data_IF_928454641930
#
_entry.id   IF_928454641930
#
_cell.length_a   1.000
_cell.length_b   1.000
_cell.length_c   1.000
_cell.angle_alpha   90.00
_cell.angle_beta   90.00
_cell.angle_gamma   90.00
#
_symmetry.space_group_name_H-M   'P 1'
#
loop_
_entity.id
_entity.type
_entity.pdbx_description
1 polymer ?
#
# COMPACT_ATOMS: atom_id res chain seq x y z
N UNK A 1 -3.58 -12.42 12.56
CA UNK A 1 -2.26 -11.43 12.66
C UNK A 1 -2.66 -10.22 13.12
N UNK A 2 -2.38 -9.53 13.82
CA UNK A 2 -2.50 -7.90 13.55
C UNK A 2 -1.95 -7.15 13.05
N UNK A 3 -2.89 -6.12 12.53
CA UNK A 3 -2.43 -5.40 11.33
C UNK A 3 -2.85 -3.72 11.46
N UNK A 4 -1.91 -3.43 11.11
CA UNK A 4 -2.28 -1.61 10.87
C UNK A 4 -2.72 -1.57 9.47
N UNK A 5 -3.48 -0.53 9.02
CA UNK A 5 -3.88 0.22 8.00
C UNK A 5 -3.68 1.18 7.69
N UNK A 6 -2.59 1.54 7.48
CA UNK A 6 -1.69 3.08 6.98
C UNK A 6 -3.55 4.04 6.67
N UNK A 7 -4.19 3.55 5.94
CA UNK A 7 -5.76 4.67 5.99
C UNK A 7 -6.74 5.30 7.06
N UNK A 8 -6.48 4.14 7.95
CA UNK A 8 -7.46 4.11 8.98
C UNK A 8 -6.62 5.05 10.03
N UNK A 9 -4.78 4.66 10.11
CA UNK A 9 -3.91 5.54 10.69
C UNK A 9 -4.02 7.51 10.06
N UNK A 10 -3.92 7.25 8.74
CA UNK A 10 -4.06 8.68 7.83
C UNK A 10 -5.39 9.02 8.36
N UNK A 11 -6.99 8.76 8.30
CA UNK A 11 -8.05 9.15 8.94
C UNK A 11 -7.99 9.72 10.26
N UNK A 12 -7.76 8.67 11.06
CA UNK A 12 -7.36 9.06 12.72
C UNK A 12 -6.50 10.50 12.90
N UNK A 13 -5.46 10.73 11.93
CA UNK A 13 -4.61 11.88 12.60
C UNK A 13 -5.31 12.88 11.71
N UNK A 14 -5.82 13.05 10.44
CA UNK A 14 -6.55 14.21 9.73
C UNK A 14 -7.93 14.75 10.53
N UNK A 15 -8.82 13.70 10.99
CA UNK A 15 -9.75 13.75 11.58
C UNK A 15 -9.90 14.52 13.33
N UNK A 16 -8.84 13.65 13.95
CA UNK A 16 -7.99 14.60 15.26
C UNK A 16 -7.37 16.18 15.28
N UNK A 17 -7.74 16.34 13.71
CA UNK A 17 -6.56 17.40 13.58
C UNK A 17 -5.01 17.65 14.23
N UNK A 18 -4.54 16.40 14.09
CA UNK A 18 -2.98 16.20 14.07
C UNK A 18 -1.96 16.14 13.06
N UNK A 19 -3.11 15.94 12.00
CA UNK A 19 -2.48 16.27 10.66
C UNK A 19 -2.60 17.15 9.86
N UNK A 20 -2.34 17.78 9.16
CA UNK A 20 -2.70 19.36 8.75
C UNK A 20 -3.16 19.39 7.00
N UNK A 21 -2.98 18.04 6.86
CA UNK A 21 -3.70 17.77 5.47
C UNK A 21 -4.74 16.71 5.04
N UNK A 22 -5.34 17.12 3.94
CA UNK A 22 -6.90 16.33 3.75
C UNK A 22 -6.61 15.12 3.26
N UNK A 23 -7.57 14.16 2.89
CA UNK A 23 -7.56 12.79 2.27
C UNK A 23 -7.24 13.55 0.54
N UNK A 24 -7.60 14.26 0.34
CA UNK A 24 -7.27 14.68 -1.39
C UNK A 24 -5.87 15.23 -1.72
N UNK A 25 -4.71 14.94 -0.65
CA UNK A 25 -3.43 15.60 -0.65
C UNK A 25 -3.04 14.55 -1.53
N UNK A 26 -2.05 15.39 -1.71
CA UNK A 26 -1.07 14.27 -3.05
C UNK A 26 -0.46 13.21 -1.99
N UNK A 27 -0.41 11.97 -2.84
CA UNK A 27 -0.02 10.48 -2.25
C UNK A 27 1.74 11.05 -1.65
N UNK A 28 2.53 11.88 -2.20
CA UNK A 28 3.68 12.24 -2.03
C UNK A 28 3.88 13.18 -0.45
N UNK A 29 3.04 13.56 -0.76
CA UNK A 29 2.87 14.46 1.21
C UNK A 29 2.36 13.81 1.52
N UNK A 30 1.32 13.41 1.54
CA UNK A 30 0.73 11.85 2.55
C UNK A 30 1.75 10.99 2.89
N UNK A 31 2.86 10.40 1.81
CA UNK A 31 3.46 9.42 2.52
C UNK A 31 4.61 9.69 3.50
N UNK A 32 4.93 11.55 2.70
CA UNK A 32 6.13 11.90 3.91
C UNK A 32 5.70 12.17 5.19
N UNK A 33 4.41 12.77 5.16
CA UNK A 33 3.72 12.89 6.64
C UNK A 33 3.51 11.46 7.83
N UNK A 34 3.34 10.57 6.60
CA UNK A 34 2.70 9.22 7.51
C UNK A 34 3.73 8.40 7.73
N UNK A 35 4.51 8.06 7.00
CA UNK A 35 5.68 7.08 6.88
C UNK A 35 6.54 7.36 8.26
N UNK A 36 7.16 8.41 8.51
CA UNK A 36 8.40 8.10 9.59
C UNK A 36 7.31 7.77 10.88
N UNK A 37 5.60 7.76 10.68
CA UNK A 37 5.09 7.08 12.05
C UNK A 37 4.97 6.04 11.64
N UNK A 38 4.50 5.63 10.93
CA UNK A 38 4.41 3.71 10.58
C UNK A 38 5.72 3.07 10.86
N UNK A 39 6.85 3.94 10.06
CA UNK A 39 8.13 3.36 10.18
C UNK A 39 8.51 2.83 12.22
N UNK A 40 8.50 4.14 12.43
CA UNK A 40 8.66 3.78 14.26
C UNK A 40 7.50 2.46 14.89
N UNK A 41 6.43 2.70 14.21
CA UNK A 41 5.61 1.12 14.80
C UNK A 41 5.99 -0.13 14.25
N UNK A 42 6.49 -0.14 12.82
CA UNK A 42 6.99 -1.14 12.60
C UNK A 42 8.22 -1.78 13.57
N UNK A 43 9.27 -0.39 14.27
CA UNK A 43 10.61 -1.04 14.60
C UNK A 43 10.26 -1.23 16.33
N UNK A 44 8.36 -0.29 16.83
CA UNK A 44 8.25 -1.08 17.85
C UNK A 44 7.80 -2.06 18.23
N UNK A 45 6.95 -2.63 16.64
CA UNK A 45 7.01 -3.92 16.98
C UNK A 45 7.79 -5.55 16.69
N UNK A 46 8.80 -5.05 16.19
CA UNK A 46 10.12 -5.69 16.44
C UNK A 46 10.51 -6.01 17.56
N UNK A 47 10.79 -4.87 18.28
CA UNK A 47 11.54 -4.51 19.60
C UNK A 47 10.48 -5.49 20.66
N UNK A 48 9.65 -5.34 20.45
CA UNK A 48 8.62 -6.23 21.41
C UNK A 48 8.14 -7.64 21.08
N UNK A 49 9.03 -7.93 19.73
CA UNK A 49 9.17 -9.50 19.35
C UNK A 49 7.07 -9.92 18.52
N UNK A 50 7.02 -9.03 18.38
CA UNK A 50 5.49 -8.99 17.36
C UNK A 50 5.61 -8.96 15.87
N UNK A 51 4.54 -9.71 15.69
CA UNK A 51 3.85 -9.57 14.58
C UNK A 51 3.44 -9.01 14.28
N UNK A 52 3.30 -8.00 12.96
CA UNK A 52 2.48 -7.25 12.33
C UNK A 52 2.70 -7.32 10.98
N UNK A 53 0.90 -6.68 10.27
CA UNK A 53 0.89 -6.55 8.66
C UNK A 53 0.57 -5.52 8.57
N UNK A 54 1.48 -4.55 7.88
CA UNK A 54 1.53 -3.07 8.18
C UNK A 54 0.63 -3.27 6.09
N UNK A 55 -0.20 -2.90 5.97
CA UNK A 55 -0.91 -2.36 4.35
C UNK A 55 -1.37 -0.97 4.03
N UNK A 56 -1.53 -0.70 2.58
CA UNK A 56 -1.63 0.94 2.48
C UNK A 56 -0.67 1.11 1.07
N UNK A 57 -0.72 2.36 0.53
CA UNK A 57 -0.35 2.86 -0.39
C UNK A 57 0.44 3.98 -0.49
N UNK A 58 0.73 3.94 1.41
CA UNK A 58 2.25 4.87 1.37
C UNK A 58 3.01 4.59 2.19
N UNK A 59 3.41 3.24 1.45
CA UNK A 59 4.86 2.79 1.91
C UNK A 59 5.95 3.04 0.85
N UNK A 60 7.05 3.32 1.33
CA UNK A 60 8.13 4.17 0.14
C UNK A 60 8.77 2.80 -0.42
N UNK A 61 8.75 2.98 -1.93
CA UNK A 61 9.57 1.75 -2.36
C UNK A 61 11.18 1.23 -2.17
N UNK A 62 11.94 2.58 -2.03
CA UNK A 62 12.54 3.02 -1.14
C UNK A 62 12.86 2.71 0.52
N UNK A 63 11.65 2.08 1.43
CA UNK A 63 11.64 1.49 2.27
C UNK A 63 13.04 1.51 3.05
N UNK A 64 13.75 0.36 2.49
CA UNK A 64 15.01 -0.02 3.22
C UNK A 64 15.91 0.97 3.61
N UNK A 65 15.80 2.11 2.91
CA UNK A 65 16.35 3.77 2.99
C UNK A 65 16.17 3.79 4.97
N UNK A 66 15.01 3.61 5.19
CA UNK A 66 14.95 4.34 6.75
C UNK A 66 14.87 3.60 7.90
N UNK A 67 15.60 1.89 7.87
CA UNK A 67 16.08 1.22 8.44
C UNK A 67 17.52 0.98 8.65
N UNK A 68 17.97 0.62 9.47
CA UNK A 68 19.31 0.00 9.96
C UNK A 68 18.82 -1.55 9.69
N UNK A 69 20.34 -2.22 9.38
CA UNK A 69 20.41 -3.87 9.09
C UNK A 69 19.05 -4.66 10.07
N UNK A 70 19.37 -4.53 10.98
CA UNK A 70 18.87 -4.55 12.24
C UNK A 70 17.65 -4.94 11.69
N UNK A 71 16.61 -4.09 11.83
CA UNK A 71 15.62 -4.16 11.48
C UNK A 71 14.76 -5.55 9.88
N UNK A 72 15.88 -4.62 9.14
CA UNK A 72 15.80 -4.84 7.54
C UNK A 72 15.18 -6.51 7.56
N UNK A 73 16.08 -7.38 8.66
CA UNK A 73 16.11 -9.05 8.25
C UNK A 73 14.59 -9.17 8.65
N UNK A 74 14.14 -8.83 9.68
CA UNK A 74 12.77 -8.94 10.22
C UNK A 74 11.35 -8.40 9.14
N UNK A 75 11.85 -7.86 8.03
CA UNK A 75 11.02 -6.86 7.32
C UNK A 75 10.60 -7.77 5.86
N UNK A 76 9.52 -7.82 5.65
CA UNK A 76 9.20 -8.66 4.35
C UNK A 76 8.18 -7.53 3.50
N UNK A 77 8.74 -7.42 2.42
CA UNK A 77 7.88 -6.17 1.71
C UNK A 77 7.19 -7.29 0.63
N UNK A 78 6.06 -6.71 0.27
CA UNK A 78 5.06 -7.14 -1.00
C UNK A 78 4.61 -6.12 -1.75
N UNK A 79 4.35 -6.02 -3.33
CA UNK A 79 3.69 -5.05 -3.93
C UNK A 79 2.41 -5.81 -4.77
N UNK A 80 1.67 -5.76 -4.43
CA UNK A 80 0.14 -6.45 -5.51
C UNK A 80 0.42 -5.64 -6.82
N UNK A 81 0.58 -5.85 -8.13
CA UNK A 81 0.37 -5.49 -9.36
C UNK A 81 -0.55 -6.00 -9.70
N UNK A 82 -2.07 -5.36 -10.32
CA UNK A 82 -2.30 -5.99 -11.29
C UNK A 82 -2.19 -6.57 -12.72
N UNK A 83 -1.88 -7.54 -13.23
CA UNK A 83 -1.69 -8.24 -14.85
C UNK A 83 -2.37 -6.82 -15.62
N UNK A 84 -1.49 -6.36 -16.58
CA UNK A 84 -2.37 -5.88 -18.14
C UNK A 84 -3.24 -6.26 -18.10
N UNK A 85 -3.35 -7.26 -18.54
CA UNK A 85 -4.25 -8.18 -19.30
C UNK A 85 -5.95 -8.24 -17.91
N UNK A 86 -5.32 -8.25 -16.87
CA UNK A 86 -6.29 -8.02 -15.70
C UNK A 86 -7.31 -6.80 -15.91
N UNK A 87 -6.46 -5.37 -15.75
CA UNK A 87 -6.66 -4.15 -15.99
C UNK A 87 -7.75 -3.96 -17.54
N UNK A 88 -7.24 -4.64 -18.52
CA UNK A 88 -7.81 -4.09 -19.92
C UNK A 88 -8.73 -5.13 -19.81
N UNK A 89 -9.00 -5.93 -19.20
CA UNK A 89 -10.65 -6.97 -19.49
C UNK A 89 -11.29 -6.67 -18.63
N UNK A 90 -10.81 -6.65 -17.35
CA UNK A 90 -11.62 -7.05 -16.04
C UNK A 90 -11.84 -5.51 -14.90
N UNK A 91 -11.54 -4.23 -15.77
CA UNK A 91 -11.69 -3.47 -14.43
C UNK A 91 -13.11 -3.05 -14.09
N UNK A 92 -13.88 -3.43 -14.71
CA UNK A 92 -15.46 -3.40 -14.09
C UNK A 92 -15.40 -4.15 -13.11
N UNK A 93 -14.66 -5.53 -12.85
CA UNK A 93 -15.09 -6.21 -11.55
C UNK A 93 -13.55 -5.44 -10.43
N UNK A 94 -13.03 -4.41 -10.84
CA UNK A 94 -12.12 -3.73 -9.81
C UNK A 94 -13.12 -2.56 -9.46
N UNK A 95 -13.95 -2.03 -9.98
CA UNK A 95 -15.23 -1.03 -9.96
C UNK A 95 -15.92 -1.93 -8.96
N UNK A 96 -16.12 -3.08 -9.13
CA UNK A 96 -17.31 -3.83 -8.12
C UNK A 96 -17.38 -3.76 -6.72
N UNK A 97 -15.86 -3.92 -6.83
CA UNK A 97 -15.57 -4.49 -5.22
C UNK A 97 -14.75 -3.56 -4.45
N UNK A 98 -14.67 -2.25 -5.19
CA UNK A 98 -13.67 -1.22 -4.73
C UNK A 98 -14.31 -0.45 -3.39
N UNK A 99 -15.47 -1.21 -2.64
CA UNK A 99 -16.35 -0.61 -1.28
C UNK A 99 -16.49 -2.07 -0.86
N UNK A 100 -15.95 -3.29 -0.73
CA UNK A 100 -16.19 -4.31 -0.53
C UNK A 100 -15.90 -4.02 1.43
N UNK A 101 -14.01 -3.61 1.34
CA UNK A 101 -13.99 -3.25 2.64
C UNK A 101 -13.83 -1.36 3.48
N UNK A 102 -13.94 -0.62 2.63
CA UNK A 102 -14.02 0.25 2.90
C UNK A 102 -14.89 1.13 2.16
N UNK A 103 -16.09 2.26 2.75
CA UNK A 103 -17.22 2.85 1.81
C UNK A 103 -16.30 4.10 1.45
N UNK A 104 -15.70 3.89 -0.19
CA UNK A 104 -15.37 5.04 -0.64
C UNK A 104 -16.71 6.28 -1.28
N UNK A 105 -16.21 7.64 -0.76
CA UNK A 105 -17.21 8.64 -0.56
C UNK A 105 -17.23 9.17 -2.20
N UNK A 106 -16.19 9.25 -3.24
CA UNK A 106 -16.58 8.91 -4.78
C UNK A 106 -15.73 8.64 -5.34
N UNK A 107 -16.05 7.37 -6.44
CA UNK A 107 -14.52 6.72 -7.00
C UNK A 107 -14.76 7.33 -8.89
N UNK A 108 -15.35 8.04 -8.75
CA UNK A 108 -15.70 8.41 -10.17
C UNK A 108 -14.53 9.30 -11.24
N UNK A 109 -13.87 9.63 -9.99
CA UNK A 109 -12.56 9.82 -10.99
C UNK A 109 -11.40 9.22 -10.72
N UNK A 110 -11.72 7.45 -10.89
CA UNK A 110 -10.93 6.54 -10.53
C UNK A 110 -11.25 5.83 -12.44
N UNK A 111 -10.52 6.43 -13.25
CA UNK A 111 -10.24 6.10 -14.65
C UNK A 111 -9.18 4.73 -14.95
N UNK A 112 -9.87 3.86 -15.73
CA UNK A 112 -9.24 2.63 -16.24
C UNK A 112 -7.75 3.13 -16.67
N UNK A 113 -7.65 4.03 -17.74
CA UNK A 113 -6.15 4.67 -18.02
C UNK A 113 -5.37 4.77 -16.65
N UNK A 114 -6.09 5.87 -15.75
CA UNK A 114 -5.20 6.08 -14.11
C UNK A 114 -4.65 4.91 -13.51
N UNK A 115 -5.79 3.87 -13.41
CA UNK A 115 -5.54 2.62 -12.57
C UNK A 115 -4.03 2.51 -13.65
N UNK A 116 -4.26 2.10 -14.83
CA UNK A 116 -2.80 1.51 -15.36
C UNK A 116 -1.79 1.89 -15.60
N UNK A 117 -2.19 3.64 -15.63
CA UNK A 117 -0.75 4.05 -15.10
C UNK A 117 -0.19 4.04 -13.75
N UNK A 118 -0.63 4.21 -12.87
CA UNK A 118 -0.08 4.22 -11.75
C UNK A 118 -0.02 2.37 -11.44
N UNK A 119 -0.53 1.37 -12.18
CA UNK A 119 -0.25 0.23 -11.73
C UNK A 119 0.93 -0.42 -12.28
N UNK A 120 1.32 0.37 -13.49
CA UNK A 120 2.42 0.44 -14.39
C UNK A 120 4.02 1.31 -13.34
N UNK A 121 3.53 2.33 -13.14
CA UNK A 121 4.35 2.83 -12.23
C UNK A 121 5.32 1.91 -10.67
N UNK A 122 4.09 1.48 -10.29
CA UNK A 122 4.47 0.30 -9.21
C UNK A 122 4.57 -0.86 -9.50
N UNK A 123 5.18 -0.92 -10.81
CA UNK A 123 5.83 -2.32 -11.29
C UNK A 123 7.12 -1.49 -11.67
N UNK A 124 7.07 -0.57 -12.38
CA UNK A 124 8.56 -0.08 -12.46
C UNK A 124 9.08 0.42 -10.81
N UNK A 125 8.97 0.92 -10.20
CA UNK A 125 9.50 1.18 -8.76
C UNK A 125 10.04 0.22 -8.00
N UNK A 126 9.18 -0.77 -8.32
CA UNK A 126 9.44 -2.68 -7.73
C UNK A 126 10.60 -3.10 -8.46
N UNK A 127 10.75 -2.76 -9.60
CA UNK A 127 11.98 -3.16 -10.55
C UNK A 127 13.18 -2.51 -10.61
N UNK A 128 13.12 -0.95 -9.79
CA UNK A 128 13.80 -0.23 -10.08
C UNK A 128 14.91 -0.45 -8.50
N UNK A 129 13.92 -0.62 -7.44
CA UNK A 129 13.92 -0.57 -5.96
C UNK A 129 14.32 -2.54 -5.45
N UNK A 130 14.55 -2.94 -6.47
CA UNK A 130 14.18 -4.45 -5.85
C UNK A 130 13.44 -4.96 -5.72
N UNK A 131 11.88 -4.64 -4.91
CA UNK A 131 11.21 -4.97 -4.33
C UNK A 131 10.29 -6.26 -4.53
N UNK A 132 9.60 -7.55 -3.79
CA UNK A 132 9.32 -8.00 -4.12
C UNK A 132 8.19 -7.97 -4.69
N UNK A 133 7.21 -8.43 -5.79
CA UNK A 133 5.84 -7.95 -6.08
C UNK A 133 4.88 -8.89 -6.87
N UNK A 134 3.55 -9.37 -6.48
CA UNK A 134 2.62 -10.29 -6.92
C UNK A 134 1.90 -9.47 -7.96
N UNK A 135 1.95 -10.58 -9.60
CA UNK A 135 0.93 -10.18 -10.46
C UNK A 135 -0.45 -10.40 -10.42
N UNK A 136 -1.56 -9.89 -10.20
CA UNK A 136 -2.94 -10.34 -9.42
C UNK A 136 -3.18 -10.86 -11.29
N UNK A 137 -3.73 -11.91 -11.44
CA UNK A 137 -3.96 -12.20 -12.85
C UNK A 137 -5.78 -12.90 -12.38
N UNK A 138 -6.18 -12.58 -13.56
CA UNK A 138 -8.00 -13.30 -13.66
C UNK A 138 -7.92 -14.77 -14.24
N UNK A 139 -8.69 -15.59 -12.91
CA UNK A 139 -9.53 -15.28 -11.75
C UNK A 139 -8.46 -14.72 -10.48
N UNK A 140 -8.67 -13.68 -9.51
CA UNK A 140 -7.91 -13.58 -8.79
C UNK A 140 -7.66 -14.71 -7.27
N UNK A 141 -6.25 -14.76 -7.59
CA UNK A 141 -5.88 -15.60 -6.82
C UNK A 141 -4.32 -15.60 -6.22
N UNK A 142 -4.43 -15.49 -4.69
CA UNK A 142 -2.97 -15.21 -4.28
C UNK A 142 -2.77 -16.33 -3.68
N UNK A 143 -1.62 -17.17 -4.02
CA UNK A 143 -0.95 -18.13 -3.15
C UNK A 143 -0.40 -17.95 -2.10
N UNK A 144 -1.01 -17.61 -1.01
CA UNK A 144 -0.01 -17.45 0.49
C UNK A 144 1.26 -18.46 0.54
N UNK A 145 1.63 -19.42 0.10
CA UNK A 145 2.48 -20.53 0.09
C UNK A 145 3.83 -20.08 -0.44
N UNK A 146 3.59 -18.47 -1.36
CA UNK A 146 4.51 -18.71 -2.28
C UNK A 146 5.78 -17.04 -1.95
N UNK A 147 5.07 -16.91 -0.51
CA UNK A 147 5.25 -15.47 0.01
C UNK A 147 6.62 -15.63 0.97
#
# INVERSE_FOLDING_TARGET
>A
LPDLSIDHLKMGLIRSGHCPLTPESDDADLTAYLWPIVREIIKTAIENHQRLVVEGCYIPFDYRSSFESRYLGQIQFVCLCFSQAYLAEHFDVIQRYANVIEQRLDDSGCTKEQLQRENEENLRLCQQYSCPYILLEYPYHIDLDSL
#
